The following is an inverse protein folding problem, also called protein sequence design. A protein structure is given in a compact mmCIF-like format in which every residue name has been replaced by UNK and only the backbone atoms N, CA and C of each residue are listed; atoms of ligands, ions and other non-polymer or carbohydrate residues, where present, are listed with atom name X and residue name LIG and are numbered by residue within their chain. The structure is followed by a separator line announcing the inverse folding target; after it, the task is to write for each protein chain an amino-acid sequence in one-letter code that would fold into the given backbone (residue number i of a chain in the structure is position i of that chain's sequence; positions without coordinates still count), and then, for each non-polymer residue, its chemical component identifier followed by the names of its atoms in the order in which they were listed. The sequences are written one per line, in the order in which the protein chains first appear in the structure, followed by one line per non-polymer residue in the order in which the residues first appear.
data_IF_954819442996
#
_entry.id   IF_954819442996
#
_cell.length_a   1.000
_cell.length_b   1.000
_cell.length_c   1.000
_cell.angle_alpha   90.00
_cell.angle_beta   90.00
_cell.angle_gamma   90.00
#
_symmetry.space_group_name_H-M   'P 1'
#
loop_
_entity.id
_entity.type
_entity.pdbx_description
1 polymer ?
#
# COMPACT_ATOMS: atom_id res chain seq x y z
N UNK A 1 15.05 -30.67 14.00
CA UNK A 1 14.07 -30.45 13.74
C UNK A 1 13.12 -29.07 13.94
N UNK A 2 13.33 -28.99 14.83
CA UNK A 2 12.10 -28.46 16.32
C UNK A 2 12.99 -26.88 15.69
N UNK A 3 14.22 -26.45 15.84
CA UNK A 3 14.55 -24.97 15.53
C UNK A 3 14.39 -24.28 14.37
N UNK A 4 14.08 -25.20 13.24
CA UNK A 4 13.94 -24.62 12.20
C UNK A 4 12.83 -23.95 12.09
N UNK A 5 11.28 -24.62 12.28
CA UNK A 5 10.18 -24.12 12.72
C UNK A 5 9.86 -23.07 13.34
N UNK A 6 10.41 -22.57 14.39
CA UNK A 6 9.86 -21.44 15.12
C UNK A 6 10.12 -20.21 14.89
N UNK A 7 10.84 -19.89 13.45
CA UNK A 7 11.13 -18.45 12.57
C UNK A 7 9.75 -18.51 12.07
N UNK A 8 9.44 -19.25 11.40
CA UNK A 8 8.23 -19.72 10.43
C UNK A 8 6.87 -19.28 11.38
N UNK A 9 6.71 -20.16 12.71
CA UNK A 9 5.56 -20.02 13.60
C UNK A 9 6.20 -18.69 14.18
N UNK A 10 6.71 -17.99 14.33
CA UNK A 10 6.89 -16.96 14.80
C UNK A 10 6.24 -15.49 13.66
N UNK A 11 6.92 -16.19 12.38
CA UNK A 11 6.12 -14.74 10.91
C UNK A 11 4.67 -15.30 11.08
N UNK A 12 3.91 -16.38 11.14
CA UNK A 12 2.89 -16.58 11.16
C UNK A 12 2.23 -16.16 12.19
N UNK A 13 2.77 -16.59 13.28
CA UNK A 13 1.75 -15.92 14.45
C UNK A 13 1.88 -14.28 14.35
N UNK A 14 2.80 -14.04 13.86
CA UNK A 14 2.82 -12.13 14.09
C UNK A 14 1.80 -11.80 12.61
N UNK A 15 1.95 -12.67 11.61
CA UNK A 15 0.81 -12.45 10.51
C UNK A 15 -0.25 -12.37 10.93
N UNK A 16 -0.95 -13.40 11.50
CA UNK A 16 -2.42 -13.96 12.00
C UNK A 16 -2.86 -12.85 13.28
N UNK A 17 -1.57 -12.29 13.96
CA UNK A 17 -1.92 -11.31 15.43
C UNK A 17 -2.34 -9.68 14.22
N UNK A 18 -1.47 -9.93 13.27
CA UNK A 18 -1.87 -8.40 12.68
C UNK A 18 -3.42 -8.46 12.03
N UNK A 19 -3.53 -9.62 11.21
CA UNK A 19 -4.50 -9.85 11.02
C UNK A 19 -5.90 -9.80 11.56
N UNK A 20 -5.99 -10.42 12.94
CA UNK A 20 -6.47 -10.11 13.99
C UNK A 20 -6.89 -8.79 14.49
N UNK A 21 -6.16 -7.93 14.60
CA UNK A 21 -6.03 -6.32 15.08
C UNK A 21 -6.41 -5.69 13.74
N UNK A 22 -6.54 -6.28 12.35
CA UNK A 22 -6.91 -5.41 11.46
C UNK A 22 -8.45 -5.43 11.69
N UNK A 23 -8.94 -6.58 11.35
CA UNK A 23 -10.53 -7.59 11.71
C UNK A 23 -11.05 -6.42 12.87
N UNK A 24 -10.43 -6.19 13.88
CA UNK A 24 -10.43 -5.31 14.90
C UNK A 24 -10.61 -4.11 15.44
N UNK A 25 -9.82 -3.45 13.92
CA UNK A 25 -9.86 -1.46 13.72
C UNK A 25 -10.24 -1.32 12.61
N UNK A 26 -10.72 -1.93 11.65
CA UNK A 26 -10.94 -1.77 10.64
C UNK A 26 -12.59 -1.08 11.03
N UNK A 27 -13.21 0.00 10.57
CA UNK A 27 -14.60 -0.12 10.70
C UNK A 27 -15.68 -0.57 9.36
N UNK A 28 -15.63 -1.36 10.27
CA UNK A 28 -17.32 -2.15 9.84
C UNK A 28 -17.81 -1.01 8.94
N UNK A 29 -17.62 -1.12 7.61
CA UNK A 29 -19.22 -0.24 6.78
C UNK A 29 -20.21 -1.13 7.32
N UNK A 30 -20.75 -0.30 8.29
CA UNK A 30 -22.42 -0.76 8.57
C UNK A 30 -22.90 -0.47 7.19
N UNK A 31 -23.65 -1.54 6.60
CA UNK A 31 -24.38 -1.28 5.27
C UNK A 31 -25.23 0.26 5.28
N UNK A 32 -25.38 1.07 6.72
CA UNK A 32 -25.41 1.94 6.41
C UNK A 32 -25.34 3.07 5.36
N UNK A 33 -24.49 2.61 4.46
CA UNK A 33 -23.59 3.39 3.40
C UNK A 33 -24.73 3.21 2.05
N UNK A 34 -24.94 1.52 1.73
CA UNK A 34 -26.02 1.58 0.93
C UNK A 34 -27.54 1.60 0.46
N UNK A 35 -28.05 2.74 1.87
CA UNK A 35 -29.28 2.79 2.01
C UNK A 35 -29.67 4.17 2.29
N UNK A 36 -28.55 5.30 1.80
CA UNK A 36 -28.75 6.60 1.83
C UNK A 36 -29.19 7.31 0.39
N UNK A 37 -30.18 8.27 0.83
CA UNK A 37 -30.64 8.94 0.09
C UNK A 37 -30.13 10.20 -1.13
N UNK A 38 -28.58 10.09 -1.21
CA UNK A 38 -27.90 10.59 -1.43
C UNK A 38 -27.42 10.42 -3.01
N UNK A 39 -27.76 11.22 -4.01
CA UNK A 39 -27.52 11.74 -5.80
C UNK A 39 -26.09 11.26 -6.36
N UNK A 40 -25.36 10.40 -5.49
CA UNK A 40 -24.17 9.89 -5.64
C UNK A 40 -24.42 8.23 -5.15
N UNK A 41 -25.22 7.61 -4.85
CA UNK A 41 -25.59 6.39 -4.91
C UNK A 41 -26.74 6.13 -6.19
N UNK A 42 -26.31 5.00 -6.60
CA UNK A 42 -27.05 3.82 -7.58
C UNK A 42 -27.57 3.27 -6.95
N UNK A 43 -27.64 2.63 -5.52
CA UNK A 43 -28.32 1.45 -4.76
C UNK A 43 -30.07 2.45 -4.99
N UNK A 44 -30.79 1.26 -4.55
CA UNK A 44 -32.19 1.21 -4.13
C UNK A 44 -32.58 2.48 -4.05
N UNK A 45 -32.00 2.85 -2.77
CA UNK A 45 -32.41 4.44 -1.77
C UNK A 45 -31.52 5.44 -1.80
N UNK A 46 -31.01 5.22 -3.20
CA UNK A 46 -29.78 6.35 -3.86
C UNK A 46 -31.18 7.26 -4.73
N UNK A 47 -30.33 8.55 -4.86
CA UNK A 47 -31.10 9.54 -5.78
C UNK A 47 -30.40 10.24 -7.21
N UNK A 48 -29.39 9.18 -7.30
CA UNK A 48 -29.10 9.28 -8.88
C UNK A 48 -29.52 9.36 -9.90
N UNK A 49 -31.00 8.60 -9.85
CA UNK A 49 -31.79 8.44 -10.81
C UNK A 49 -32.70 9.97 -11.03
N UNK A 50 -32.94 10.10 -9.98
CA UNK A 50 -33.46 11.66 -9.87
C UNK A 50 -32.49 12.99 -10.57
N UNK A 51 -31.37 12.76 -9.86
CA UNK A 51 -30.23 13.84 -10.20
C UNK A 51 -30.39 14.04 -11.81
N UNK A 52 -30.13 12.81 -12.42
CA UNK A 52 -30.04 12.28 -13.78
C UNK A 52 -31.26 13.17 -14.84
N UNK A 53 -32.52 12.16 -14.33
CA UNK A 53 -33.41 12.67 -14.71
C UNK A 53 -33.86 13.94 -14.48
N UNK A 54 -33.58 15.05 -13.90
CA UNK A 54 -33.96 15.76 -13.53
C UNK A 54 -33.10 16.92 -14.69
N UNK A 55 -31.91 16.61 -14.85
CA UNK A 55 -31.08 17.33 -15.79
C UNK A 55 -31.68 16.82 -16.98
N UNK A 56 -31.90 15.52 -17.47
CA UNK A 56 -32.16 15.47 -18.99
C UNK A 56 -33.41 15.83 -18.89
N UNK A 57 -34.21 15.90 -18.28
CA UNK A 57 -35.25 17.43 -18.57
C UNK A 57 -35.11 18.56 -18.74
N UNK A 58 -33.78 19.12 -18.43
CA UNK A 58 -33.18 20.37 -19.02
C UNK A 58 -32.99 21.53 -17.83
N UNK A 59 -33.07 20.90 -16.60
CA UNK A 59 -33.10 21.47 -15.08
C UNK A 59 -31.33 21.88 -15.01
N UNK A 60 -30.98 22.56 -14.54
CA UNK A 60 -29.82 22.81 -14.24
C UNK A 60 -29.30 22.45 -12.61
N UNK A 61 -28.75 21.50 -13.09
CA UNK A 61 -29.02 20.28 -12.02
C UNK A 61 -27.72 20.21 -11.10
N UNK A 62 -27.01 21.09 -9.65
CA UNK A 62 -26.28 21.18 -9.17
C UNK A 62 -25.84 20.25 -8.11
N UNK A 63 -25.25 19.63 -7.59
CA UNK A 63 -24.60 19.06 -6.26
C UNK A 63 -23.61 20.02 -5.16
N UNK A 64 -24.49 20.62 -3.82
CA UNK A 64 -24.04 21.35 -2.88
C UNK A 64 -23.08 20.31 -1.85
N UNK A 65 -21.79 20.75 -2.68
CA UNK A 65 -20.74 19.77 -1.99
C UNK A 65 -19.19 19.88 -1.92
N UNK A 66 -18.50 20.17 -1.17
CA UNK A 66 -17.07 20.90 -1.09
C UNK A 66 -17.02 22.20 -1.12
N UNK A 67 -18.04 22.42 -0.69
CA UNK A 67 -17.82 24.10 -0.62
C UNK A 67 -18.72 24.30 0.48
N UNK A 68 -18.48 25.23 1.09
CA UNK A 68 -19.72 26.19 2.19
C UNK A 68 -20.54 26.04 2.07
N UNK A 69 -21.75 25.82 3.07
CA UNK A 69 -22.88 25.88 2.69
C UNK A 69 -24.03 26.99 2.31
N UNK A 70 -23.92 27.35 0.80
CA UNK A 70 -24.41 28.69 0.64
C UNK A 70 -25.36 28.59 -0.62
N UNK A 71 -26.41 29.33 -0.15
CA UNK A 71 -27.69 29.46 -1.24
C UNK A 71 -27.80 30.79 -1.72
N UNK A 72 -27.67 30.69 -3.00
CA UNK A 72 -28.14 32.13 -3.90
C UNK A 72 -29.17 32.27 -4.16
N UNK A 73 -29.65 33.58 -4.62
CA UNK A 73 -30.98 33.74 -5.01
C UNK A 73 -30.97 33.32 -6.51
N UNK A 74 -29.99 32.63 -7.55
CA UNK A 74 -29.61 31.83 -8.37
C UNK A 74 -29.86 30.39 -8.27
N UNK A 75 -30.50 29.82 -7.03
CA UNK A 75 -30.68 28.71 -6.46
C UNK A 75 -31.94 28.84 -6.21
N UNK A 76 -33.01 27.63 -7.40
CA UNK A 76 -34.42 28.23 -7.57
C UNK A 76 -35.03 27.03 -6.86
N UNK A 77 -34.70 25.91 -6.54
CA UNK A 77 -34.94 24.84 -5.52
C UNK A 77 -33.69 24.07 -4.86
N UNK A 78 -34.04 23.75 -3.99
CA UNK A 78 -33.33 22.46 -2.93
C UNK A 78 -33.74 21.14 -2.22
N UNK A 79 -33.35 20.44 -2.96
CA UNK A 79 -33.31 18.92 -2.50
C UNK A 79 -32.57 18.24 -1.04
N UNK A 80 -33.76 18.69 0.14
CA UNK A 80 -32.61 17.84 1.39
C UNK A 80 -33.24 16.76 1.72
N UNK A 81 -32.97 15.50 1.20
CA UNK A 81 -33.34 13.99 1.43
C UNK A 81 -32.23 13.51 2.44
N UNK A 82 -33.16 12.97 3.50
CA UNK A 82 -32.40 12.01 4.27
C UNK A 82 -30.56 12.77 5.15
N UNK A 83 -30.54 13.90 5.81
CA UNK A 83 -29.23 14.29 5.96
C UNK A 83 -28.72 13.58 6.95
N UNK A 84 -27.67 13.29 7.29
CA UNK A 84 -26.78 12.77 8.31
C UNK A 84 -26.62 13.58 9.23
N UNK A 85 -25.51 14.81 8.79
CA UNK A 85 -25.48 15.84 9.47
C UNK A 85 -26.09 17.08 9.70
N UNK A 86 -26.64 16.93 10.97
CA UNK A 86 -27.78 18.15 11.66
C UNK A 86 -27.30 19.54 10.95
N UNK A 87 -28.12 20.23 10.31
CA UNK A 87 -28.49 21.75 10.26
C UNK A 87 -27.99 22.40 11.09
N UNK A 88 -26.98 23.47 11.80
CA UNK A 88 -26.62 24.54 12.54
C UNK A 88 -27.67 25.23 12.11
N UNK A 89 -27.78 26.22 13.80
CA UNK A 89 -28.60 27.36 13.51
C UNK A 89 -28.57 28.33 12.55
N UNK A 90 -27.13 28.68 12.08
CA UNK A 90 -27.00 29.30 10.99
C UNK A 90 -27.34 28.98 9.69
N UNK A 91 -26.64 27.58 9.83
CA UNK A 91 -27.31 26.79 7.95
C UNK A 91 -28.94 27.23 8.13
N UNK A 92 -29.77 26.74 9.13
CA UNK A 92 -31.26 27.07 9.25
C UNK A 92 -31.94 27.99 8.71
N UNK A 93 -31.08 29.12 9.88
CA UNK A 93 -31.31 30.52 9.21
C UNK A 93 -31.82 30.83 7.76
N UNK A 94 -30.19 30.12 7.25
CA UNK A 94 -29.71 30.68 5.89
C UNK A 94 -31.05 30.22 5.10
N UNK A 95 -31.27 28.59 4.93
CA UNK A 95 -32.17 28.01 4.94
C UNK A 95 -33.81 28.92 4.51
N UNK A 96 -34.33 29.27 5.71
CA UNK A 96 -35.58 30.13 6.26
C UNK A 96 -35.64 31.41 5.41
N UNK A 97 -34.57 31.96 5.35
CA UNK A 97 -34.37 33.35 4.74
C UNK A 97 -34.11 33.11 3.00
N UNK A 98 -33.36 31.95 2.68
CA UNK A 98 -33.42 32.22 0.93
C UNK A 98 -34.87 31.35 0.41
N UNK A 99 -35.78 30.65 1.79
CA UNK A 99 -37.44 30.49 1.19
C UNK A 99 -38.30 31.68 1.32
N UNK A 100 -37.77 32.09 2.07
CA UNK A 100 -38.55 33.94 2.23
C UNK A 100 -38.46 34.99 1.01
N UNK A 101 -37.02 34.75 0.51
CA UNK A 101 -36.86 35.53 -0.76
C UNK A 101 -37.05 34.61 -2.10
N UNK A 102 -37.47 33.93 -1.95
CA UNK A 102 -38.53 33.27 -3.33
C UNK A 102 -37.61 31.91 -3.77
N UNK A 103 -37.21 30.95 -2.75
CA UNK A 103 -36.55 29.85 -2.85
C UNK A 103 -37.37 28.59 -2.63
N UNK A 104 -37.53 27.77 -3.44
CA UNK A 104 -38.36 26.44 -3.09
C UNK A 104 -38.03 25.12 -2.54
N UNK A 105 -38.07 24.82 -1.06
CA UNK A 105 -37.25 23.69 -0.47
C UNK A 105 -38.72 22.40 -0.36
N UNK A 106 -37.77 21.30 -0.80
CA UNK A 106 -38.32 19.54 -0.85
C UNK A 106 -37.74 19.10 0.51
N UNK A 107 -37.92 19.47 1.32
CA UNK A 107 -37.10 18.45 2.98
C UNK A 107 -37.94 17.04 3.26
N UNK A 108 -37.18 16.26 2.56
CA UNK A 108 -38.28 15.01 3.18
C UNK A 108 -37.03 13.97 4.29
N UNK A 109 -37.47 13.46 5.10
CA UNK A 109 -36.95 12.65 6.56
C UNK A 109 -37.82 11.59 6.82
N UNK A 110 -37.11 10.64 6.72
CA UNK A 110 -38.12 9.48 7.95
C UNK A 110 -37.37 9.37 9.28
N UNK A 111 -36.72 9.80 9.66
CA UNK A 111 -36.50 9.60 10.84
C UNK A 111 -36.48 10.96 12.01
N UNK A 112 -37.13 11.12 12.95
CA UNK A 112 -37.96 12.18 13.79
C UNK A 112 -36.87 12.69 14.41
N UNK A 113 -36.03 12.26 14.91
CA UNK A 113 -34.73 13.15 15.88
C UNK A 113 -33.69 12.68 14.95
N UNK A 114 -34.46 13.28 13.63
CA UNK A 114 -32.76 13.06 12.51
C UNK A 114 -32.25 14.38 12.56
N UNK A 115 -30.81 14.35 11.97
CA UNK A 115 -30.47 16.16 11.06
C UNK A 115 -30.96 16.90 10.72
N UNK A 116 -32.27 16.52 10.03
CA UNK A 116 -33.29 17.32 9.28
C UNK A 116 -34.02 18.24 10.33
N UNK A 117 -34.14 17.54 11.77
CA UNK A 117 -35.30 18.24 12.44
C UNK A 117 -35.37 19.35 12.68
N UNK A 118 -33.80 20.33 13.05
CA UNK A 118 -34.05 22.03 12.66
C UNK A 118 -34.86 22.41 12.01
N UNK A 119 -34.99 22.16 10.41
CA UNK A 119 -35.70 22.73 9.57
C UNK A 119 -37.14 22.26 9.79
N UNK A 120 -37.09 21.46 9.89
CA UNK A 120 -39.12 20.65 9.86
C UNK A 120 -39.35 22.02 10.82
N UNK A 121 -39.16 22.25 12.15
CA UNK A 121 -39.37 22.50 13.55
C UNK A 121 -38.97 24.61 13.01
N UNK A 122 -38.24 24.71 12.34
CA UNK A 122 -38.05 26.05 11.79
C UNK A 122 -39.38 26.63 10.82
N UNK A 123 -40.15 25.12 10.10
CA UNK A 123 -41.24 25.60 9.32
C UNK A 123 -42.42 25.24 9.77
N UNK A 124 -42.28 24.99 11.50
CA UNK A 124 -43.29 24.90 12.26
C UNK A 124 -44.10 23.47 12.12
N UNK A 125 -43.42 22.71 11.45
CA UNK A 125 -43.29 20.68 11.24
C UNK A 125 -42.91 20.09 12.32
N UNK A 126 -43.22 18.92 12.57
CA UNK A 126 -42.63 17.94 13.33
C UNK A 126 -43.13 16.64 13.09
N UNK A 127 -42.45 15.42 12.59
CA UNK A 127 -42.48 13.94 12.14
C UNK A 127 -42.74 13.48 13.82
N UNK A 128 -43.37 11.95 13.47
CA UNK A 128 -43.80 11.05 14.69
C UNK A 128 -43.20 9.70 14.10
N UNK A 129 -42.79 8.78 14.90
CA UNK A 129 -42.63 7.11 14.21
C UNK A 129 -44.01 6.93 14.30
N UNK A 130 -44.34 6.42 12.83
CA UNK A 130 -45.48 5.56 12.28
C UNK A 130 -44.90 4.44 11.34
N UNK A 131 -45.71 3.13 11.87
CA UNK A 131 -45.51 2.17 10.67
C UNK A 131 -46.73 2.11 9.70
N UNK A 132 -45.93 2.58 8.40
CA UNK A 132 -47.02 3.23 6.81
C UNK A 132 -46.87 2.76 6.01
N UNK A 133 -47.80 1.86 5.36
CA UNK A 133 -47.58 0.64 4.36
C UNK A 133 -47.88 1.26 3.32
N UNK A 134 -49.17 2.26 3.14
CA UNK A 134 -50.14 2.51 1.92
C UNK A 134 -50.35 4.21 2.15
N UNK A 135 -49.90 4.82 1.00
CA UNK A 135 -50.32 6.42 0.96
C UNK A 135 -51.62 6.70 0.07
N UNK A 136 -52.09 7.27 0.62
CA UNK A 136 -52.96 8.73 -0.70
C UNK A 136 -52.48 9.51 -1.38
N UNK A 137 -53.18 9.86 -2.40
CA UNK A 137 -52.89 10.97 -2.49
C UNK A 137 -54.17 11.89 -2.56
N UNK A 138 -54.40 13.06 -1.70
CA UNK A 138 -55.54 13.53 -1.31
C UNK A 138 -55.69 15.10 -2.03
N UNK A 139 -55.16 15.54 -2.86
CA UNK A 139 -54.82 16.49 -3.40
C UNK A 139 -54.56 16.14 -4.92
N UNK A 140 -54.95 16.74 -6.34
CA UNK A 140 -54.78 16.76 -7.76
C UNK A 140 -53.33 16.57 -7.82
N UNK A 141 -52.38 16.47 -6.91
CA UNK A 141 -50.44 16.62 -7.14
C UNK A 141 -50.26 15.63 -8.44
N UNK A 142 -50.93 14.66 -8.92
CA UNK A 142 -50.78 14.11 -9.93
C UNK A 142 -51.98 12.95 -10.66
N UNK A 143 -52.06 12.34 -11.64
CA UNK A 143 -53.17 12.05 -12.11
C UNK A 143 -53.62 10.46 -11.46
N UNK A 144 -52.94 9.93 -10.90
CA UNK A 144 -52.46 9.14 -9.94
C UNK A 144 -52.99 9.41 -8.54
N UNK A 145 -53.90 8.66 -8.37
CA UNK A 145 -54.50 8.62 -7.22
C UNK A 145 -54.55 7.68 -5.89
N UNK A 146 -53.02 6.99 -6.22
CA UNK A 146 -52.72 6.06 -4.82
C UNK A 146 -51.21 6.15 -5.01
N UNK A 147 -50.34 6.01 -3.80
CA UNK A 147 -48.95 5.88 -4.05
C UNK A 147 -48.67 5.22 -3.35
N UNK A 148 -47.87 3.64 -3.50
CA UNK A 148 -47.23 2.73 -2.78
C UNK A 148 -45.73 3.16 -2.33
N UNK A 149 -46.28 4.29 -0.68
CA UNK A 149 -44.84 4.83 0.13
C UNK A 149 -44.54 3.99 1.64
N UNK A 150 -43.76 3.25 1.70
CA UNK A 150 -43.50 2.92 3.28
C UNK A 150 -42.81 3.61 3.62
N UNK A 151 -43.29 4.24 4.43
CA UNK A 151 -42.61 5.62 5.57
C UNK A 151 -42.82 4.92 7.03
N UNK A 152 -41.79 5.14 7.40
CA UNK A 152 -41.38 4.56 9.19
C UNK A 152 -41.79 6.27 10.00
N UNK A 153 -42.53 7.15 9.41
CA UNK A 153 -42.60 8.43 10.19
C UNK A 153 -44.06 8.95 9.36
N UNK A 154 -44.63 10.25 10.01
CA UNK A 154 -45.62 10.78 9.40
C UNK A 154 -45.64 12.21 10.30
N UNK A 155 -46.28 13.88 9.23
CA UNK A 155 -46.22 14.67 10.13
C UNK A 155 -47.20 14.78 10.66
N UNK A 156 -46.76 14.95 12.39
CA UNK A 156 -47.90 14.73 13.36
C UNK A 156 -47.98 16.64 13.67
N UNK A 157 -47.09 17.76 13.46
CA UNK A 157 -47.61 18.73 13.61
C UNK A 157 -47.11 19.54 12.25
N UNK A 158 -48.08 20.99 11.73
CA UNK A 158 -47.60 21.59 10.58
C UNK A 158 -48.46 22.91 10.38
N UNK A 159 -47.84 23.56 9.89
CA UNK A 159 -48.33 24.86 10.10
C UNK A 159 -50.01 25.00 9.27
N UNK A 160 -50.52 26.35 10.13
CA UNK A 160 -51.95 26.37 9.52
C UNK A 160 -52.46 26.16 8.23
N UNK A 161 -51.19 27.04 7.23
CA UNK A 161 -51.23 27.14 6.11
C UNK A 161 -50.83 26.12 5.08
N UNK A 162 -50.42 24.78 5.85
CA UNK A 162 -50.58 23.69 4.79
C UNK A 162 -51.25 22.79 4.47
N UNK A 163 -51.35 23.38 2.91
CA UNK A 163 -52.33 21.92 2.24
C UNK A 163 -51.81 20.18 2.13
N UNK A 164 -52.18 19.40 2.50
CA UNK A 164 -52.19 17.94 2.85
C UNK A 164 -51.78 17.16 1.24
N UNK A 165 -51.02 17.27 0.71
CA UNK A 165 -51.15 16.64 -0.76
C UNK A 165 -50.74 14.81 -0.91
N UNK A 166 -50.59 14.34 0.61
CA UNK A 166 -50.25 13.26 0.61
C UNK A 166 -50.46 12.99 1.53
N UNK A 167 -51.49 11.45 2.26
CA UNK A 167 -51.99 11.39 3.32
C UNK A 167 -51.57 9.70 3.26
N UNK A 168 -51.75 9.14 5.13
CA UNK A 168 -51.85 7.90 5.22
C UNK A 168 -52.18 6.93 6.21
N UNK A 169 -53.59 6.83 6.14
CA UNK A 169 -54.60 6.72 7.57
C UNK A 169 -54.86 7.57 8.26
N UNK A 170 -55.53 8.92 7.46
CA UNK A 170 -55.49 10.15 7.92
C UNK A 170 -54.43 10.81 8.45
N UNK A 171 -53.12 10.68 8.23
CA UNK A 171 -52.19 11.03 8.85
C UNK A 171 -51.21 11.64 7.62
N UNK A 172 -50.86 12.97 8.27
CA UNK A 172 -49.89 13.54 6.61
C UNK A 172 -49.06 13.10 6.24
N UNK A 173 -48.36 12.81 4.75
CA UNK A 173 -46.95 12.25 5.17
C UNK A 173 -45.97 13.07 4.18
N UNK A 174 -46.61 14.13 3.03
CA UNK A 174 -46.34 14.85 1.98
C UNK A 174 -47.29 16.35 2.45
N UNK A 175 -46.97 17.45 2.67
CA UNK A 175 -47.86 18.82 2.58
C UNK A 175 -46.84 19.73 2.03
N UNK A 176 -47.39 20.66 1.75
CA UNK A 176 -46.91 21.79 1.02
C UNK A 176 -47.51 23.43 0.94
N UNK A 177 -46.74 24.31 1.51
CA UNK A 177 -47.26 25.70 1.64
C UNK A 177 -46.35 26.83 1.17
N UNK A 178 -46.90 27.66 0.87
CA UNK A 178 -46.34 29.41 0.76
C UNK A 178 -45.70 29.30 2.26
N UNK A 179 -44.25 29.98 2.22
CA UNK A 179 -43.63 30.89 3.44
C UNK A 179 -42.65 32.14 2.28
N UNK A 180 -42.88 33.07 3.13
CA UNK A 180 -42.30 34.25 2.06
C UNK A 180 -43.04 34.35 1.10
N UNK A 181 -41.95 34.66 0.02
CA UNK A 181 -42.31 34.44 -1.52
C UNK A 181 -42.06 33.27 -2.14
N UNK A 182 -41.52 32.35 -1.15
CA UNK A 182 -41.46 30.61 -1.78
C UNK A 182 -42.37 29.97 -1.28
N UNK A 183 -41.57 28.60 -1.57
CA UNK A 183 -42.51 27.81 -1.17
C UNK A 183 -41.78 26.71 -0.16
N UNK A 184 -42.10 25.56 0.86
CA UNK A 184 -41.92 24.30 1.32
C UNK A 184 -42.96 22.98 0.97
N UNK A 185 -42.24 22.22 0.58
CA UNK A 185 -42.88 21.00 0.77
C UNK A 185 -42.32 20.29 1.48
N UNK A 186 -43.03 19.67 2.84
CA UNK A 186 -42.30 18.76 3.69
C UNK A 186 -43.01 17.12 3.48
N UNK A 187 -42.19 16.20 3.72
CA UNK A 187 -42.77 14.99 3.34
C UNK A 187 -41.28 13.86 4.83
N UNK A 188 -42.59 12.86 5.10
CA UNK A 188 -41.72 12.48 5.98
C UNK A 188 -41.50 10.91 5.56
N UNK A 189 -40.76 11.08 4.12
CA UNK A 189 -40.78 9.87 3.39
C UNK A 189 -39.81 10.11 2.18
N UNK A 190 -38.29 9.29 2.45
CA UNK A 190 -37.43 9.29 1.39
C UNK A 190 -37.94 8.57 -0.45
N UNK A 191 -38.52 7.92 0.33
CA UNK A 191 -38.58 6.74 -0.86
C UNK A 191 -39.33 7.24 -2.29
N UNK A 192 -40.21 8.07 -2.63
CA UNK A 192 -40.87 8.93 -3.47
C UNK A 192 -39.53 9.51 -4.41
N UNK A 193 -38.56 9.85 -3.76
CA UNK A 193 -37.39 10.32 -4.87
C UNK A 193 -35.99 9.23 -4.67
N UNK A 194 -36.30 8.22 -4.31
CA UNK A 194 -35.42 7.23 -4.23
C UNK A 194 -35.37 6.80 -5.63
N UNK A 195 -33.80 5.81 -6.35
CA UNK A 195 -34.32 5.65 -7.33
C UNK A 195 -35.13 4.27 -7.64
N UNK A 196 -35.60 3.23 -6.25
CA UNK A 196 -36.31 2.25 -6.37
C UNK A 196 -37.74 2.67 -6.83
N UNK A 197 -37.72 3.85 -6.04
CA UNK A 197 -39.44 4.83 -5.51
C UNK A 197 -39.40 5.40 -6.99
N UNK A 198 -38.98 6.26 -7.83
CA UNK A 198 -38.79 6.87 -8.98
C UNK A 198 -39.40 5.70 -10.12
N UNK A 199 -39.27 4.07 -9.94
CA UNK A 199 -39.86 3.25 -10.84
C UNK A 199 -41.11 3.06 -10.54
N UNK A 200 -41.88 3.39 -9.33
CA UNK A 200 -43.17 3.30 -8.91
C UNK A 200 -44.25 3.90 -9.27
N UNK A 201 -45.28 3.49 -9.98
CA UNK A 201 -46.17 4.13 -10.36
C UNK A 201 -46.80 5.55 -9.53
N UNK A 202 -46.60 6.82 -9.77
CA UNK A 202 -47.16 7.78 -9.67
C UNK A 202 -45.97 8.79 -8.82
N UNK A 203 -44.98 8.25 -8.82
CA UNK A 203 -43.70 8.60 -7.84
C UNK A 203 -42.92 9.79 -8.65
N UNK A 204 -42.52 9.33 -9.85
CA UNK A 204 -42.13 9.98 -11.03
C UNK A 204 -43.41 11.66 -11.12
N UNK A 205 -44.44 11.36 -11.53
CA UNK A 205 -45.65 12.27 -11.63
C UNK A 205 -45.79 13.47 -10.60
N UNK A 206 -45.54 12.96 -9.35
CA UNK A 206 -45.61 13.84 -8.27
C UNK A 206 -44.36 14.62 -7.99
N UNK A 207 -42.96 14.06 -8.20
CA UNK A 207 -41.97 14.54 -8.50
C UNK A 207 -41.69 15.72 -9.53
N UNK A 208 -42.48 15.70 -10.67
CA UNK A 208 -42.59 16.66 -11.46
C UNK A 208 -43.16 17.30 -11.15
N UNK A 209 -44.67 17.58 -10.46
CA UNK A 209 -45.19 18.28 -10.40
C UNK A 209 -44.77 19.51 -8.87
N UNK A 210 -43.84 18.35 -8.09
CA UNK A 210 -43.34 19.59 -7.17
C UNK A 210 -42.01 20.31 -7.90
N UNK A 211 -41.57 19.74 -9.24
CA UNK A 211 -40.45 20.86 -9.75
C UNK A 211 -40.93 21.56 -10.63
N UNK A 212 -42.11 21.90 -11.13
CA UNK A 212 -42.74 22.48 -12.02
C UNK A 212 -42.86 23.60 -11.54
N UNK A 213 -43.38 24.46 -10.19
CA UNK A 213 -42.92 25.22 -9.77
C UNK A 213 -41.72 26.26 -10.04
N UNK A 214 -40.75 25.65 -10.42
CA UNK A 214 -39.17 26.60 -10.29
C UNK A 214 -38.98 26.85 -12.10
N UNK A 215 -40.18 26.56 -13.00
CA UNK A 215 -39.99 27.08 -14.52
C UNK A 215 -38.88 25.94 -14.82
N UNK A 216 -38.99 26.37 -16.57
CA UNK A 216 -38.19 25.76 -17.18
C UNK A 216 -36.88 26.03 -17.26
N UNK A 217 -35.96 25.57 -17.06
CA UNK A 217 -33.94 25.71 -16.92
C UNK A 217 -33.80 26.58 -15.38
N UNK A 218 -34.80 25.93 -14.27
CA UNK A 218 -33.98 26.56 -12.72
C UNK A 218 -33.42 25.67 -12.12
N UNK A 219 -32.47 26.29 -11.48
CA UNK A 219 -31.47 25.67 -10.80
C UNK A 219 -31.78 24.63 -9.83
N UNK A 220 -31.41 23.65 -9.86
CA UNK A 220 -31.78 22.66 -8.90
C UNK A 220 -30.83 22.51 -8.35
N UNK A 221 -30.52 22.46 -6.67
CA UNK A 221 -29.72 21.65 -5.75
C UNK A 221 -29.77 20.74 -4.95
N UNK A 222 -29.16 19.62 -4.74
CA UNK A 222 -29.13 18.69 -3.89
C UNK A 222 -27.69 18.78 -2.83
N UNK A 223 -28.68 18.73 -1.83
CA UNK A 223 -27.73 18.67 -0.25
C UNK A 223 -26.66 17.94 -0.17
N UNK A 224 -25.56 17.60 -0.58
CA UNK A 224 -24.94 16.63 -0.48
C UNK A 224 -24.26 16.84 1.03
N UNK A 225 -23.78 18.61 1.52
CA UNK A 225 -23.20 18.79 1.97
C UNK A 225 -23.34 18.27 3.51
N UNK A 226 -24.35 17.99 3.95
CA UNK A 226 -24.84 17.21 5.09
C UNK A 226 -25.26 15.59 4.73
N UNK A 227 -24.87 15.05 3.62
CA UNK A 227 -24.59 13.61 3.68
C UNK A 227 -22.88 13.10 4.25
N UNK A 228 -21.98 14.49 4.27
CA UNK A 228 -20.47 14.42 5.03
C UNK A 228 -20.01 14.57 3.81
N UNK A 229 -20.29 14.93 2.48
CA UNK A 229 -19.09 15.77 0.99
C UNK A 229 -19.14 17.64 1.62
N UNK A 230 -18.15 17.55 2.62
CA UNK A 230 -18.19 18.92 3.13
C UNK A 230 -16.80 19.05 2.66
N UNK A 231 -15.50 18.61 2.63
CA UNK A 231 -14.48 18.41 2.12
C UNK A 231 -13.71 17.88 1.52
N UNK A 232 -13.21 18.09 0.04
CA UNK A 232 -12.78 16.77 -0.51
C UNK A 232 -11.94 16.02 0.06
N UNK A 233 -12.11 14.64 -0.21
CA UNK A 233 -11.16 13.34 0.19
C UNK A 233 -9.84 13.91 0.33
N UNK A 234 -8.48 14.04 1.36
CA UNK A 234 -7.66 13.77 1.27
C UNK A 234 -7.20 12.98 1.23
N UNK A 235 -5.73 12.49 0.54
CA UNK A 235 -5.10 11.10 0.68
C UNK A 235 -5.35 10.58 1.69
N UNK A 236 -4.71 11.21 2.44
CA UNK A 236 -4.81 10.66 4.69
C UNK A 236 -6.08 10.31 4.66
N UNK A 237 -7.13 10.72 4.38
CA UNK A 237 -8.46 10.66 4.72
C UNK A 237 -9.26 9.47 4.21
N UNK A 238 -8.74 9.24 2.62
CA UNK A 238 -9.27 8.17 1.73
C UNK A 238 -8.43 6.92 2.69
N UNK A 239 -7.20 7.16 2.79
CA UNK A 239 -6.65 5.73 3.79
C UNK A 239 -6.87 5.15 5.07
N UNK A 240 -7.23 6.30 6.03
CA UNK A 240 -8.14 6.07 7.25
C UNK A 240 -9.73 5.71 7.49
N UNK A 241 -10.32 6.59 6.32
CA UNK A 241 -11.62 6.72 6.29
C UNK A 241 -12.57 5.47 5.53
N UNK A 242 -11.55 4.44 4.43
CA UNK A 242 -12.31 3.43 4.24
C UNK A 242 -11.39 1.75 4.23
N UNK A 243 -12.70 1.23 4.67
CA UNK A 243 -11.78 -0.50 4.64
C UNK A 243 -10.46 -1.02 3.76
N UNK A 244 -11.04 -0.49 2.70
CA UNK A 244 -9.84 -0.67 1.49
C UNK A 244 -8.51 0.66 1.54
N UNK A 245 -8.39 1.77 2.42
CA UNK A 245 -7.40 2.26 2.71
C UNK A 245 -7.03 1.67 4.21
N UNK A 246 -7.17 1.28 4.80
CA UNK A 246 -6.85 0.02 5.88
C UNK A 246 -6.04 -1.32 5.17
N UNK A 247 -6.59 -2.02 4.19
CA UNK A 247 -5.87 -2.81 3.68
C UNK A 247 -4.89 -2.47 3.28
N UNK A 248 -4.59 -1.18 2.66
CA UNK A 248 -3.42 -1.04 1.69
C UNK A 248 -2.39 -0.45 2.76
N UNK A 249 -2.84 -0.06 4.23
CA UNK A 249 -1.62 0.06 4.86
C UNK A 249 -0.92 -0.96 5.68
N UNK A 250 -2.14 -2.02 5.41
CA UNK A 250 -1.56 -3.29 6.29
C UNK A 250 -0.89 -3.94 5.01
N UNK A 251 -1.38 -4.06 3.81
CA UNK A 251 -0.02 -4.91 3.27
C UNK A 251 1.14 -4.20 3.04
N UNK A 252 1.11 -2.79 2.83
CA UNK A 252 2.41 -1.83 3.09
C UNK A 252 3.30 -2.50 4.66
N UNK A 253 2.47 -2.47 5.57
CA UNK A 253 3.21 -2.87 7.14
C UNK A 253 3.62 -4.59 6.94
N UNK A 254 2.85 -5.08 6.61
CA UNK A 254 3.02 -6.16 6.06
C UNK A 254 4.18 -6.49 4.84
N UNK A 255 4.39 -5.98 4.06
CA UNK A 255 5.59 -6.08 3.21
C UNK A 255 7.10 -5.44 3.57
N UNK A 256 6.74 -4.42 4.50
CA UNK A 256 7.92 -4.01 5.42
C UNK A 256 8.60 -4.57 6.34
N UNK A 257 7.13 -5.30 6.52
CA UNK A 257 7.95 -6.14 8.26
C UNK A 257 8.55 -7.65 7.06
N UNK A 258 8.55 -8.32 6.26
CA UNK A 258 8.42 -9.17 5.53
C UNK A 258 10.04 -8.47 4.83
N UNK A 259 10.27 -7.76 4.24
CA UNK A 259 11.76 -7.12 4.30
C UNK A 259 12.75 -6.53 5.16
N UNK A 260 12.02 -6.50 6.30
CA UNK A 260 12.96 -6.01 7.38
C UNK A 260 13.52 -7.33 7.85
N UNK A 261 12.76 -8.43 8.08
CA UNK A 261 12.91 -9.85 8.51
C UNK A 261 13.47 -10.88 7.16
N UNK A 262 13.35 -10.36 6.25
CA UNK A 262 14.06 -10.98 5.20
C UNK A 262 15.21 -10.30 4.68
N UNK A 263 15.62 -8.98 4.58
CA UNK A 263 16.82 -8.37 4.64
C UNK A 263 17.58 -8.37 5.88
N UNK A 264 17.17 -8.59 6.61
CA UNK A 264 18.60 -8.91 7.35
C UNK A 264 19.14 -10.47 7.61
N UNK A 265 20.20 -10.64 6.58
CA UNK A 265 20.93 -11.91 6.59
C UNK A 265 21.53 -12.30 7.17
N UNK A 266 21.35 -12.98 8.30
CA UNK A 266 22.04 -14.06 9.33
C UNK A 266 22.69 -14.49 9.04
N UNK A 267 23.83 -14.97 8.69
CA UNK A 267 24.10 -16.17 8.78
C UNK A 267 25.81 -15.94 8.66
N UNK A 268 26.66 -16.08 9.59
CA UNK A 268 28.30 -15.77 9.50
C UNK A 268 28.71 -16.37 8.29
N UNK A 269 29.39 -16.42 6.83
CA UNK A 269 29.86 -16.71 5.68
C UNK A 269 30.31 -18.22 6.28
N UNK A 270 29.69 -19.41 5.55
CA UNK A 270 30.09 -20.30 6.16
C UNK A 270 31.20 -20.70 5.08
N UNK A 271 32.22 -20.59 5.95
CA UNK A 271 33.89 -20.72 5.61
C UNK A 271 33.82 -22.31 4.82
N UNK A 272 33.76 -22.06 3.44
CA UNK A 272 34.25 -22.76 3.14
C UNK A 272 35.23 -24.20 3.66
N UNK A 273 35.25 -25.84 3.75
CA UNK A 273 36.00 -26.22 4.52
C UNK A 273 37.46 -26.89 3.99
N UNK A 274 37.44 -26.15 2.83
CA UNK A 274 39.36 -25.71 1.99
C UNK A 274 40.53 -25.48 2.70
N UNK A 275 40.33 -24.74 3.50
CA UNK A 275 41.73 -24.05 4.09
C UNK A 275 42.48 -25.16 5.30
N UNK A 276 41.79 -26.14 6.08
CA UNK A 276 42.38 -26.84 6.72
C UNK A 276 42.99 -28.36 6.40
N UNK A 277 42.91 -28.33 4.77
CA UNK A 277 44.03 -29.52 4.65
C UNK A 277 45.40 -28.33 4.56
N UNK A 278 46.19 -28.18 5.33
CA UNK A 278 47.50 -27.47 5.25
C UNK A 278 48.04 -29.11 4.73
N UNK A 279 48.48 -29.44 3.43
CA UNK A 279 49.68 -30.65 2.69
C UNK A 279 50.75 -30.61 4.04
N UNK A 280 51.13 -31.48 4.47
CA UNK A 280 51.94 -31.86 5.31
C UNK A 280 53.02 -31.68 4.84
N UNK A 281 54.37 -30.78 5.34
CA UNK A 281 55.43 -30.31 4.45
C UNK A 281 56.07 -31.51 3.87
N UNK A 282 55.80 -33.06 4.67
CA UNK A 282 55.75 -34.13 4.00
C UNK A 282 55.49 -34.93 2.90
N UNK A 283 54.20 -34.45 2.55
CA UNK A 283 53.83 -34.73 1.62
C UNK A 283 54.04 -34.20 0.18
N UNK A 284 54.28 -32.72 0.50
CA UNK A 284 54.81 -31.54 -0.82
C UNK A 284 56.39 -32.07 -1.06
N UNK A 285 57.47 -32.59 -0.07
CA UNK A 285 58.76 -32.94 -0.40
C UNK A 285 58.23 -33.88 -1.29
N UNK A 286 57.74 -35.09 -0.64
CA UNK A 286 57.98 -36.46 -1.19
C UNK A 286 57.07 -36.67 -2.57
N UNK A 287 56.03 -35.48 -2.90
CA UNK A 287 55.71 -35.61 -4.16
C UNK A 287 56.29 -34.55 -5.05
N UNK A 288 57.39 -33.45 -4.60
CA UNK A 288 58.56 -32.97 -5.36
C UNK A 288 59.71 -33.72 -5.64
N UNK A 289 60.10 -34.90 -5.35
CA UNK A 289 61.13 -35.96 -4.93
C UNK A 289 60.76 -36.87 -5.84
N UNK A 290 59.16 -37.71 -5.97
CA UNK A 290 59.08 -38.26 -7.09
C UNK A 290 58.87 -37.65 -7.93
N UNK A 291 58.54 -36.47 -8.29
CA UNK A 291 58.50 -35.41 -9.73
C UNK A 291 60.21 -35.71 -10.34
N UNK A 292 60.99 -34.79 -9.72
CA UNK A 292 62.38 -35.24 -9.91
C UNK A 292 62.77 -36.61 -10.51
N UNK A 293 62.59 -37.23 -9.55
CA UNK A 293 62.94 -39.01 -9.92
C UNK A 293 62.67 -39.37 -11.20
N UNK A 294 61.25 -39.10 -11.25
CA UNK A 294 60.62 -39.26 -12.68
C UNK A 294 60.85 -39.14 -13.54
N UNK A 295 61.22 -37.19 -13.48
CA UNK A 295 61.83 -37.00 -14.54
C UNK A 295 63.05 -36.87 -14.84
N UNK A 296 63.90 -37.50 -14.22
CA UNK A 296 65.33 -38.05 -14.82
C UNK A 296 66.32 -36.77 -14.08
N UNK A 297 66.10 -35.73 -13.62
CA UNK A 297 66.19 -34.56 -13.56
C UNK A 297 67.78 -34.20 -12.64
N UNK A 298 68.88 -35.36 -12.66
CA UNK A 298 69.64 -35.23 -11.70
C UNK A 298 71.03 -34.52 -12.05
N UNK A 299 71.12 -34.21 -13.57
CA UNK A 299 71.99 -33.37 -13.79
C UNK A 299 71.68 -31.91 -13.21
N UNK A 300 70.15 -31.48 -13.25
CA UNK A 300 69.26 -30.38 -13.04
C UNK A 300 69.81 -30.01 -11.36
N UNK A 301 69.38 -31.01 -10.94
CA UNK A 301 70.34 -31.24 -9.36
C UNK A 301 71.45 -31.16 -8.96
N UNK A 302 72.54 -31.68 -9.86
CA UNK A 302 73.73 -31.56 -9.81
C UNK A 302 74.07 -29.96 -10.11
N UNK A 303 73.63 -29.37 -11.34
CA UNK A 303 73.90 -28.06 -11.38
C UNK A 303 74.07 -27.01 -10.49
N UNK A 304 72.60 -27.33 -9.49
CA UNK A 304 72.42 -26.18 -8.78
C UNK A 304 73.36 -26.43 -7.40
N UNK A 305 73.32 -28.04 -7.48
CA UNK A 305 74.22 -28.02 -5.47
C UNK A 305 75.78 -27.54 -6.18
N UNK A 306 76.16 -27.83 -7.56
CA UNK A 306 77.67 -26.92 -7.72
C UNK A 306 77.34 -25.72 -7.64
N UNK A 307 76.21 -25.06 -8.05
CA UNK A 307 76.43 -23.65 -7.93
C UNK A 307 76.39 -23.07 -6.64
N UNK A 308 75.60 -24.31 -5.73
CA UNK A 308 75.24 -23.67 -4.37
C UNK A 308 77.07 -23.86 -3.79
N UNK A 309 77.46 -25.11 -4.33
CA UNK A 309 78.97 -25.11 -3.33
C UNK A 309 80.29 -24.09 -3.93
N UNK A 310 79.95 -23.25 -5.42
CA UNK A 310 80.90 -22.72 -5.83
C UNK A 310 80.22 -21.30 -4.63
N UNK A 311 79.27 -20.76 -4.61
CA UNK A 311 78.72 -20.14 -3.98
C UNK A 311 79.51 -20.17 -2.40
N UNK A 312 79.24 -20.75 -1.92
CA UNK A 312 79.28 -21.48 -0.38
C UNK A 312 80.74 -21.41 -0.22
N UNK A 313 81.58 -21.62 -0.87
CA UNK A 313 83.17 -21.53 -1.32
C UNK A 313 83.81 -20.05 -1.02
N UNK A 314 83.07 -19.42 -2.59
CA UNK A 314 83.36 -17.89 -2.80
C UNK A 314 83.24 -16.80 -1.62
N UNK A 315 81.95 -16.88 -0.89
CA UNK A 315 81.39 -16.19 -0.41
C UNK A 315 82.54 -15.19 0.76
N UNK A 316 83.05 -16.53 1.59
CA UNK A 316 84.19 -15.61 2.68
C UNK A 316 85.38 -14.94 1.84
N UNK A 317 85.28 -14.71 0.83
CA UNK A 317 86.78 -14.46 0.32
C UNK A 317 86.18 -13.83 -1.40
N UNK A 318 85.04 -13.48 -1.05
CA UNK A 318 84.50 -12.26 -2.44
C UNK A 318 85.02 -13.03 -3.83
N UNK A 319 85.44 -13.87 -3.86
CA UNK A 319 85.55 -14.47 -5.19
C UNK A 319 83.98 -14.11 -6.02
N UNK A 320 84.57 -14.24 -7.59
CA UNK A 320 83.41 -14.56 -8.43
C UNK A 320 82.91 -15.92 -8.54
N UNK A 321 81.95 -16.69 -8.03
CA UNK A 321 81.17 -17.96 -8.15
C UNK A 321 81.22 -18.60 -9.94
N UNK A 322 80.60 -17.01 -10.48
CA UNK A 322 80.56 -17.67 -12.03
C UNK A 322 81.94 -17.21 -13.08
N UNK A 323 82.93 -17.21 -12.57
CA UNK A 323 83.93 -17.85 -13.67
C UNK A 323 84.09 -19.43 -13.70
N UNK A 324 84.71 -19.48 -14.55
CA UNK A 324 85.10 -21.11 -15.32
C UNK A 324 85.68 -21.59 -13.92
N UNK A 325 85.53 -23.33 -13.87
CA UNK A 325 86.20 -23.89 -13.20
C UNK A 325 87.48 -23.92 -12.54
N UNK A 326 88.69 -23.47 -13.80
CA UNK A 326 89.59 -23.72 -13.34
C UNK A 326 90.38 -22.40 -12.77
N UNK A 327 89.47 -21.23 -13.24
CA UNK A 327 89.63 -19.97 -12.81
C UNK A 327 89.57 -20.00 -11.66
N UNK A 328 88.38 -20.75 -10.85
CA UNK A 328 87.99 -20.17 -9.64
C UNK A 328 88.48 -20.98 -8.82
N UNK A 329 88.98 -22.48 -8.82
CA UNK A 329 89.68 -23.09 -8.17
C UNK A 329 91.18 -22.69 -7.94
N UNK A 330 91.86 -22.22 -9.16
CA UNK A 330 93.03 -21.34 -8.57
C UNK A 330 93.12 -20.08 -7.70
N UNK A 331 91.97 -19.48 -7.61
CA UNK A 331 91.50 -18.19 -7.03
C UNK A 331 91.41 -18.75 -5.51
N UNK A 332 91.05 -19.84 -5.41
CA UNK A 332 90.50 -20.42 -4.74
C UNK A 332 91.57 -20.49 -3.60
N UNK A 333 92.58 -21.35 -4.33
CA UNK A 333 93.71 -22.27 -3.62
C UNK A 333 94.79 -21.27 -3.44
N UNK A 334 94.73 -20.08 -3.98
CA UNK A 334 95.71 -18.80 -3.57
C UNK A 334 95.16 -17.68 -2.23
N UNK A 335 94.30 -18.43 -1.90
CA UNK A 335 93.53 -17.89 -0.69
C UNK A 335 93.49 -18.57 0.74
N UNK A 336 93.12 -20.10 0.37
CA UNK A 336 93.02 -21.09 1.33
C UNK A 336 94.17 -22.44 0.96
N UNK A 337 94.61 -23.13 2.10
CA UNK A 337 94.67 -24.61 1.58
C UNK A 337 93.36 -25.40 1.11
N UNK A 338 93.42 -25.87 0.06
CA UNK A 338 92.46 -27.00 0.03
C UNK A 338 93.31 -28.20 -1.92
N UNK A 339 92.94 -28.90 -1.67
CA UNK A 339 93.23 -29.85 -2.48
C UNK A 339 92.44 -29.24 -4.12
N UNK A 340 93.26 -28.63 -4.71
CA UNK A 340 93.03 -28.04 -6.17
C UNK A 340 92.83 -28.83 -7.16
N UNK A 341 93.25 -29.93 -6.99
CA UNK A 341 92.69 -31.48 -8.04
C UNK A 341 91.89 -31.71 -7.41
N UNK A 342 91.37 -32.12 -6.27
CA UNK A 342 90.37 -32.94 -5.90
C UNK A 342 89.19 -31.82 -6.47
N UNK A 343 89.12 -30.71 -5.85
CA UNK A 343 87.82 -30.04 -6.22
C UNK A 343 87.39 -29.73 -7.85
N UNK A 344 88.60 -29.69 -8.35
CA UNK A 344 88.03 -29.30 -9.92
C UNK A 344 87.71 -30.97 -10.68
N UNK A 345 88.49 -31.83 -10.03
CA UNK A 345 87.92 -33.59 -10.67
C UNK A 345 86.14 -32.95 -10.11
N UNK A 346 85.70 -32.78 -9.04
CA UNK A 346 84.44 -32.85 -8.08
C UNK A 346 83.64 -31.75 -9.09
N UNK A 347 83.93 -30.55 -9.36
CA UNK A 347 82.99 -29.93 -10.40
C UNK A 347 83.04 -30.47 -11.77
N UNK A 348 83.82 -30.97 -12.34
CA UNK A 348 83.73 -31.45 -13.54
C UNK A 348 83.09 -32.64 -13.47
N UNK A 349 82.95 -33.60 -12.72
CA UNK A 349 82.41 -34.92 -12.00
C UNK A 349 80.34 -34.22 -11.94
N UNK A 350 80.42 -33.22 -11.40
CA UNK A 350 79.16 -31.93 -11.18
C UNK A 350 78.61 -31.76 -12.32
N UNK A 351 79.01 -31.55 -13.40
CA UNK A 351 78.91 -30.82 -14.89
C UNK A 351 77.97 -31.98 -15.57
N UNK A 352 78.35 -33.27 -15.46
CA UNK A 352 77.48 -34.46 -16.37
C UNK A 352 75.95 -34.26 -16.29
N UNK A 353 75.57 -34.21 -17.34
CA UNK A 353 74.25 -34.15 -17.94
C UNK A 353 73.23 -35.23 -17.27
N UNK A 354 73.56 -36.39 -16.83
CA UNK A 354 72.67 -37.35 -16.31
C UNK A 354 73.67 -37.95 -15.79
N UNK A 355 73.49 -38.68 -14.02
CA UNK A 355 73.81 -39.39 -13.35
C UNK A 355 73.45 -40.60 -12.90
N UNK A 356 73.60 -41.68 -12.14
CA UNK A 356 73.04 -42.76 -11.37
C UNK A 356 72.61 -41.57 -10.09
N UNK A 357 71.54 -42.21 -9.23
CA UNK A 357 71.07 -41.60 -7.85
C UNK A 357 71.73 -41.90 -6.49
N UNK A 358 72.92 -42.92 -6.73
CA UNK A 358 73.71 -43.26 -6.09
C UNK A 358 74.98 -42.76 -5.84
N UNK A 359 75.25 -41.86 -7.26
CA UNK A 359 76.85 -41.31 -8.16
C UNK A 359 76.07 -39.55 -7.37
N UNK A 360 74.70 -38.85 -7.58
CA UNK A 360 74.37 -38.23 -7.26
C UNK A 360 74.67 -37.74 -5.63
N UNK A 361 74.34 -38.70 -5.19
CA UNK A 361 74.51 -38.44 -3.45
C UNK A 361 75.81 -38.89 -2.66
N UNK A 362 76.66 -39.67 -3.66
CA UNK A 362 77.66 -39.69 -3.29
C UNK A 362 78.96 -38.31 -3.63
N UNK A 363 78.68 -37.87 -5.01
CA UNK A 363 79.12 -36.23 -5.48
C UNK A 363 77.92 -35.13 -4.08
N UNK A 364 77.57 -35.55 -3.85
CA UNK A 364 76.66 -34.58 -2.88
C UNK A 364 77.37 -34.31 -1.37
N UNK A 365 77.35 -35.51 -0.86
CA UNK A 365 78.19 -36.07 0.26
C UNK A 365 79.97 -35.84 0.08
N UNK A 366 80.38 -35.69 -1.16
CA UNK A 366 81.86 -35.23 -1.32
C UNK A 366 81.58 -33.79 -1.22
N UNK A 367 80.97 -33.52 -1.76
CA UNK A 367 81.21 -31.64 -1.86
C UNK A 367 80.78 -31.20 -0.64
N UNK A 368 80.37 -31.69 0.27
CA UNK A 368 79.91 -31.47 2.10
C UNK A 368 80.94 -31.55 2.74
N UNK A 369 82.13 -31.99 2.32
CA UNK A 369 83.60 -32.41 3.16
C UNK A 369 84.12 -31.03 2.36
N UNK A 370 84.03 -30.48 1.84
CA UNK A 370 84.67 -29.22 1.24
C UNK A 370 84.39 -27.89 1.93
#
# INVERSE_FOLDING_TARGET
MIRRYRREIGLVSALFVGLLIFLLVVPRDESGGANRPTSHSSQDAGTMALYRWLGDLGYRVERLEYRDFTLDATSDLLFVLGPNEAFTPDQTAAVVKWVEAGGALILADERHLGASAPLFQAFGARLKPSSTTQVQIVQPVASVRQLEVRSSSVLEQLPAAAAILVESNAMPVLAGFVYGEGYVYLSSSTAPFSNAGLGQAGSAELVLHLVERVGPNGRILFDEYHHGFVREPSVGSLLTGSAWGWAVLYALLMTALYLVLSGRRFGRPIALREESARRSSAEYLESMASLLRRGRKSGYLLAHYRTNLKRRLARPYGINPNQDDAAFVAALAALRPIDAAALNSLLARMNRPEVSESELLRLIAEADRF
#
